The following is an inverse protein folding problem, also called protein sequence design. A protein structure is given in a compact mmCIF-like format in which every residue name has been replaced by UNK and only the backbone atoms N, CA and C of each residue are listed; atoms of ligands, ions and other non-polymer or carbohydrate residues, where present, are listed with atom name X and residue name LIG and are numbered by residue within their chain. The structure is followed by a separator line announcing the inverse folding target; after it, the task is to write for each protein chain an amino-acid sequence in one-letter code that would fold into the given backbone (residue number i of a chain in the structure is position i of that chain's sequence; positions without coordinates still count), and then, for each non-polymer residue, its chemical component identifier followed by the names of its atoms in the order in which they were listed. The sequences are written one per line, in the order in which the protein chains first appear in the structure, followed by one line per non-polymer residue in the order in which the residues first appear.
data_IF_272496315055
#
_entry.id   IF_272496315055
#
_cell.length_a   1.000
_cell.length_b   1.000
_cell.length_c   1.000
_cell.angle_alpha   90.00
_cell.angle_beta   90.00
_cell.angle_gamma   90.00
#
_symmetry.space_group_name_H-M   'P 1'
#
loop_
_entity.id
_entity.type
_entity.pdbx_description
1 polymer ?
#
# COMPACT_ATOMS: atom_id res chain seq x y z
N UNK A 1 2.15 -10.47 -7.00
CA UNK A 1 3.18 -9.77 -5.69
C UNK A 1 4.44 -9.99 -5.57
N UNK A 2 4.93 -8.46 -5.71
CA UNK A 2 6.31 -8.43 -5.08
C UNK A 2 7.02 -8.51 -4.07
N UNK A 3 8.24 -9.25 -3.97
CA UNK A 3 8.94 -9.58 -2.49
C UNK A 3 8.89 -8.14 -1.58
N UNK A 4 9.16 -7.41 -1.78
CA UNK A 4 9.61 -5.58 -1.28
C UNK A 4 7.88 -5.30 -0.74
N UNK A 5 7.08 -6.12 -1.02
CA UNK A 5 5.90 -5.22 -0.27
C UNK A 5 5.17 -6.55 0.61
N UNK A 6 6.18 -7.38 0.61
CA UNK A 6 5.43 -8.91 1.76
C UNK A 6 5.74 -8.64 3.15
N UNK A 7 6.24 -7.32 3.21
CA UNK A 7 7.01 -7.09 4.95
C UNK A 7 6.22 -6.05 5.10
N UNK A 8 5.47 -5.18 4.70
CA UNK A 8 4.60 -3.79 4.95
C UNK A 8 3.41 -4.32 4.67
N UNK A 9 2.79 -4.87 4.04
CA UNK A 9 1.32 -5.61 3.81
C UNK A 9 1.20 -6.33 5.39
N UNK A 10 1.43 -7.04 5.90
CA UNK A 10 0.91 -7.79 6.78
C UNK A 10 0.85 -7.20 8.37
N UNK A 11 1.54 -5.52 7.76
CA UNK A 11 1.62 -4.39 9.07
C UNK A 11 0.40 -3.77 9.21
N UNK A 12 -0.32 -3.75 7.76
CA UNK A 12 -1.66 -2.83 7.48
C UNK A 12 -2.64 -3.87 8.63
N UNK A 13 -3.85 -3.28 8.41
CA UNK A 13 -5.08 -3.70 8.78
C UNK A 13 -5.65 -4.54 7.62
N UNK A 14 -6.41 -5.66 8.13
CA UNK A 14 -6.67 -6.87 7.13
C UNK A 14 -7.69 -6.27 6.22
N UNK A 15 -8.20 -5.14 6.33
CA UNK A 15 -9.37 -4.71 5.38
C UNK A 15 -8.91 -3.78 4.37
N UNK A 16 -7.57 -3.33 4.87
CA UNK A 16 -6.73 -2.26 4.10
C UNK A 16 -6.06 -3.42 3.25
N UNK A 17 -5.89 -4.83 3.66
CA UNK A 17 -4.95 -5.96 2.59
C UNK A 17 -5.46 -6.39 1.95
N UNK A 18 -7.01 -6.99 2.00
CA UNK A 18 -7.57 -7.42 1.31
C UNK A 18 -7.90 -6.65 -0.11
N UNK A 19 -7.99 -5.17 0.05
CA UNK A 19 -8.55 -4.36 -0.68
C UNK A 19 -7.52 -4.11 -1.82
N UNK A 20 -5.81 -4.49 -1.15
CA UNK A 20 -4.67 -4.00 -2.01
C UNK A 20 -3.96 -5.29 -2.33
N UNK A 21 -4.45 -6.16 -1.81
CA UNK A 21 -4.46 -7.92 -2.76
C UNK A 21 -4.42 -7.72 -4.37
N UNK A 22 -5.26 -7.64 -4.97
CA UNK A 22 -5.54 -7.54 -6.04
C UNK A 22 -4.95 -6.12 -6.89
N UNK A 23 -4.32 -5.15 -6.05
CA UNK A 23 -3.74 -3.92 -6.66
C UNK A 23 -2.50 -4.49 -6.41
N UNK A 24 -1.66 -5.21 -5.93
CA UNK A 24 0.02 -5.32 -5.77
C UNK A 24 -0.12 -7.02 -6.46
N UNK A 25 -0.93 -7.40 -6.50
CA UNK A 25 -0.91 -8.82 -7.42
C UNK A 25 -0.57 -8.77 -8.75
N UNK A 26 -0.65 -7.48 -9.41
CA UNK A 26 0.20 -6.75 -10.24
C UNK A 26 1.99 -6.89 -10.29
N UNK A 27 2.89 -7.96 -11.17
CA UNK A 27 3.72 -7.49 -10.79
C UNK A 27 4.61 -6.63 -11.27
N UNK A 28 4.03 -5.30 -11.99
CA UNK A 28 4.80 -4.49 -12.53
C UNK A 28 4.12 -3.10 -12.02
N UNK A 29 2.95 -3.09 -10.58
CA UNK A 29 2.59 -2.39 -9.67
C UNK A 29 3.64 -1.31 -10.02
N UNK A 30 2.95 0.18 -10.61
CA UNK A 30 3.70 1.02 -10.62
C UNK A 30 3.91 2.31 -9.58
N UNK A 31 3.49 1.35 -8.49
CA UNK A 31 3.71 2.66 -7.20
C UNK A 31 2.84 3.89 -7.05
N UNK A 32 1.75 3.04 -7.75
CA UNK A 32 0.83 4.90 -7.95
C UNK A 32 -0.68 3.71 -8.05
N UNK A 33 -1.45 4.66 -7.01
CA UNK A 33 -3.17 4.55 -6.95
C UNK A 33 -4.07 5.44 -7.76
N UNK A 34 -4.94 5.11 -8.06
CA UNK A 34 -6.21 5.41 -8.84
C UNK A 34 -6.77 6.33 -8.02
N UNK A 35 -7.39 7.56 -8.19
CA UNK A 35 -8.42 7.56 -7.67
C UNK A 35 -9.70 7.54 -7.40
N UNK A 36 -9.88 5.95 -8.34
CA UNK A 36 -11.04 4.92 -8.42
C UNK A 36 -10.61 4.30 -7.28
N UNK A 37 -9.28 3.67 -7.01
CA UNK A 37 -8.48 2.84 -5.93
C UNK A 37 -8.88 3.36 -4.79
N UNK A 38 -8.78 4.57 -4.52
CA UNK A 38 -8.64 5.64 -3.45
C UNK A 38 -9.83 5.63 -2.88
N UNK A 39 -10.65 5.93 -3.69
CA UNK A 39 -12.19 6.06 -3.04
C UNK A 39 -12.69 4.44 -2.63
N UNK A 40 -12.15 3.16 -3.54
CA UNK A 40 -12.67 2.22 -3.30
C UNK A 40 -12.27 1.23 -1.83
N UNK A 41 -10.62 2.32 -1.63
CA UNK A 41 -10.40 1.44 -0.33
C UNK A 41 -10.79 2.40 1.08
N UNK A 42 -10.78 3.71 0.89
CA UNK A 42 -11.44 4.42 2.02
C UNK A 42 -13.02 3.32 2.13
N UNK A 43 -13.77 3.43 1.34
CA UNK A 43 -15.06 2.63 1.50
C UNK A 43 -14.69 1.54 2.24
N UNK A 44 -13.97 0.64 1.62
CA UNK A 44 -13.84 -0.64 2.76
C UNK A 44 -13.19 -0.62 3.90
N UNK A 45 -12.47 0.37 3.97
CA UNK A 45 -12.12 0.39 5.33
C UNK A 45 -12.33 1.68 6.29
N UNK A 46 -13.21 2.58 5.72
CA UNK A 46 -14.04 3.49 6.63
C UNK A 46 -12.90 4.76 6.77
N UNK A 47 -11.91 4.93 6.34
CA UNK A 47 -10.88 5.89 7.05
C UNK A 47 -11.01 6.64 5.54
N UNK A 48 -10.78 7.91 6.37
CA UNK A 48 -10.28 9.58 5.48
C UNK A 48 -9.53 9.35 5.04
N UNK A 49 -9.11 10.55 3.96
CA UNK A 49 -8.25 10.27 2.63
C UNK A 49 -6.52 10.52 3.33
N UNK A 50 -6.80 11.22 4.15
CA UNK A 50 -5.24 11.77 5.29
C UNK A 50 -5.05 10.12 5.94
N UNK A 51 -5.90 9.86 6.48
CA UNK A 51 -5.81 8.42 7.49
C UNK A 51 -4.97 7.07 6.56
N UNK A 52 -6.31 7.17 5.37
CA UNK A 52 -5.69 6.06 4.40
C UNK A 52 -4.26 6.30 3.44
N UNK A 53 -3.58 7.56 3.76
CA UNK A 53 -2.19 7.90 3.46
C UNK A 53 -1.41 7.85 4.14
N UNK A 54 -1.75 7.61 5.72
CA UNK A 54 -0.99 7.36 6.55
C UNK A 54 -0.24 5.73 6.05
N UNK A 55 -1.94 5.17 6.63
CA UNK A 55 -1.32 3.90 6.23
C UNK A 55 -0.73 3.44 5.15
N UNK A 56 -0.90 3.98 4.29
CA UNK A 56 0.46 3.41 2.78
C UNK A 56 1.66 3.92 3.08
N UNK A 57 1.96 4.64 4.03
CA UNK A 57 3.24 5.00 4.23
C UNK A 57 4.19 3.84 4.36
N UNK A 58 4.29 2.60 5.01
CA UNK A 58 4.97 1.52 4.81
C UNK A 58 5.43 1.01 3.62
N UNK A 59 3.89 1.06 2.83
CA UNK A 59 3.92 0.67 1.57
C UNK A 59 5.37 1.71 0.33
N UNK A 60 4.89 2.52 0.59
CA UNK A 60 5.84 3.57 -0.11
C UNK A 60 7.22 3.48 0.26
N UNK A 61 7.82 3.37 1.85
CA UNK A 61 8.97 2.94 2.28
C UNK A 61 9.49 1.76 1.49
N UNK A 62 8.76 0.80 1.66
CA UNK A 62 9.05 -0.52 0.84
C UNK A 62 9.68 -0.30 -0.42
N UNK A 63 9.24 0.81 -1.71
CA UNK A 63 9.89 1.20 -2.69
C UNK A 63 11.00 1.60 -2.57
N UNK A 64 11.58 2.33 -1.66
CA UNK A 64 12.52 2.72 -1.14
C UNK A 64 13.85 2.00 -1.38
N UNK A 65 14.94 2.23 -1.80
CA UNK A 65 15.97 1.61 -2.11
C UNK A 65 17.66 2.89 -1.42
N UNK A 66 17.51 2.53 -0.11
CA UNK A 66 18.47 3.08 0.45
C UNK A 66 19.82 1.85 1.29
N UNK A 67 20.86 1.79 -0.21
CA UNK A 67 21.39 0.87 0.34
C UNK A 67 22.82 1.41 1.06
N UNK A 68 22.74 2.67 1.51
CA UNK A 68 23.99 3.83 1.96
C UNK A 68 23.32 3.91 3.53
N UNK A 69 21.53 4.72 3.75
CA UNK A 69 21.43 5.10 4.61
C UNK A 69 20.84 3.83 5.73
N UNK A 70 20.11 2.76 4.92
CA UNK A 70 19.15 2.04 5.33
C UNK A 70 18.00 2.09 6.09
N UNK A 71 17.61 3.44 6.09
CA UNK A 71 16.29 4.78 6.08
C UNK A 71 15.32 4.56 5.38
#
# INVERSE_FOLDING_TARGET
MHPRFQTALPNLRITLQSALEPILADKYFPALLTGEQVSSLKSATGLDEDALAFALLPLAAACARTPLSNF
#
